data_IF_113024661255
#
_entry.id   IF_113024661255
#
_cell.length_a   1.000
_cell.length_b   1.000
_cell.length_c   1.000
_cell.angle_alpha   90.00
_cell.angle_beta   90.00
_cell.angle_gamma   90.00
#
_symmetry.space_group_name_H-M   'P 1'
#
loop_
_entity.id
_entity.type
_entity.pdbx_description
1 polymer ?
#
# COMPACT_ATOMS: atom_id res chain seq x y z
N UNK A 1 -6.76 27.55 -24.16
CA UNK A 1 -6.24 28.16 -24.90
C UNK A 1 -7.59 29.04 -25.59
N UNK A 2 -8.50 28.59 -25.99
CA UNK A 2 -9.25 29.42 -26.89
C UNK A 2 -10.33 30.50 -25.94
N UNK A 3 -9.88 30.68 -24.56
CA UNK A 3 -10.58 31.44 -23.20
C UNK A 3 -9.45 32.65 -23.17
N UNK A 4 -8.55 32.43 -23.09
CA UNK A 4 -7.33 33.28 -22.91
C UNK A 4 -7.11 34.41 -23.93
N UNK A 5 -7.09 33.66 -25.15
CA UNK A 5 -7.01 34.26 -26.57
C UNK A 5 -8.65 35.09 -27.16
N UNK A 6 -9.52 34.87 -26.55
CA UNK A 6 -10.35 36.09 -26.47
C UNK A 6 -10.51 36.60 -25.87
N UNK A 7 -10.18 36.58 -24.32
CA UNK A 7 -10.13 37.96 -23.69
C UNK A 7 -9.19 39.11 -23.79
N UNK A 8 -8.13 38.40 -24.51
CA UNK A 8 -6.92 39.48 -24.91
C UNK A 8 -7.21 39.88 -26.54
N UNK A 9 -8.15 39.40 -26.89
CA UNK A 9 -8.48 39.96 -28.41
C UNK A 9 -9.88 40.71 -27.96
N UNK A 10 -10.73 40.45 -27.06
CA UNK A 10 -11.49 42.06 -26.88
C UNK A 10 -10.84 42.94 -25.82
N UNK A 11 -9.98 42.91 -25.11
CA UNK A 11 -9.07 44.10 -24.42
C UNK A 11 -8.39 44.82 -25.47
N UNK A 12 -7.83 44.06 -26.67
CA UNK A 12 -7.13 44.49 -27.66
C UNK A 12 -8.43 45.52 -28.50
N UNK A 13 -9.44 44.82 -28.61
CA UNK A 13 -10.22 45.70 -29.80
C UNK A 13 -10.79 46.87 -28.82
N UNK A 14 -11.27 46.74 -27.34
CA UNK A 14 -11.44 48.28 -26.56
C UNK A 14 -10.49 49.16 -26.38
N UNK A 15 -9.19 48.36 -26.71
CA UNK A 15 -7.81 49.79 -26.92
C UNK A 15 -8.46 50.73 -28.35
N UNK A 16 -8.44 49.73 -29.27
CA UNK A 16 -8.85 50.30 -30.72
C UNK A 16 -9.57 50.85 -30.92
N UNK A 17 -11.27 50.68 -29.84
CA UNK A 17 -12.10 51.50 -30.15
C UNK A 17 -11.85 52.47 -29.28
N UNK A 18 -11.41 52.61 -28.02
CA UNK A 18 -10.46 54.26 -26.87
C UNK A 18 -9.88 54.72 -28.18
N UNK A 19 -8.96 54.47 -28.58
CA UNK A 19 -8.00 55.09 -29.51
C UNK A 19 -9.02 56.09 -30.88
N UNK A 20 -9.65 54.97 -31.35
CA UNK A 20 -10.68 55.58 -32.70
C UNK A 20 -11.55 56.86 -32.10
N UNK A 21 -12.47 56.57 -30.65
CA UNK A 21 -12.78 57.59 -30.18
C UNK A 21 -12.41 59.03 -29.48
N UNK A 22 -11.13 58.82 -29.38
CA UNK A 22 -10.36 60.19 -29.02
C UNK A 22 -9.49 60.53 -30.10
N UNK A 23 -9.11 60.10 -30.87
CA UNK A 23 -8.98 60.50 -32.54
C UNK A 23 -10.24 61.38 -33.26
N UNK A 24 -11.43 60.44 -33.51
CA UNK A 24 -12.68 61.46 -33.64
C UNK A 24 -13.20 62.51 -32.90
N UNK A 25 -12.70 62.56 -31.50
CA UNK A 25 -13.36 63.80 -30.64
C UNK A 25 -12.16 64.78 -31.03
N UNK A 26 -11.07 64.72 -31.15
CA UNK A 26 -9.82 65.86 -31.28
C UNK A 26 -10.07 66.06 -32.95
N UNK A 27 -10.65 65.51 -33.73
CA UNK A 27 -10.84 65.71 -35.04
C UNK A 27 -12.21 66.58 -35.19
N UNK A 28 -12.94 66.29 -33.90
CA UNK A 28 -14.73 67.25 -34.18
C UNK A 28 -13.79 68.37 -33.12
N UNK A 29 -13.06 68.38 -32.60
CA UNK A 29 -12.33 70.20 -31.71
C UNK A 29 -12.14 70.42 -32.87
N UNK A 30 -10.91 70.03 -33.77
CA UNK A 30 -10.25 71.37 -34.23
C UNK A 30 -11.27 71.56 -35.46
N UNK A 31 -12.46 70.91 -36.25
CA UNK A 31 -12.95 71.17 -36.99
C UNK A 31 -14.35 72.67 -36.13
N UNK A 32 -14.15 71.91 -34.98
CA UNK A 32 -15.48 73.01 -34.84
C UNK A 32 -14.68 74.77 -34.01
N UNK A 33 -13.04 73.84 -33.81
CA UNK A 33 -12.68 75.88 -34.24
C UNK A 33 -12.00 76.36 -35.21
N UNK A 34 -12.36 75.90 -36.35
CA UNK A 34 -12.00 76.25 -38.04
C UNK A 34 -13.68 76.98 -37.60
N UNK A 35 -14.76 76.55 -37.78
CA UNK A 35 -15.58 77.17 -37.74
C UNK A 35 -16.13 78.42 -37.03
N UNK A 36 -15.89 78.11 -35.27
CA UNK A 36 -15.64 79.48 -34.86
C UNK A 36 -15.19 80.62 -34.91
N UNK A 37 -13.80 80.14 -35.80
CA UNK A 37 -13.09 81.37 -36.34
C UNK A 37 -13.73 81.79 -37.74
N UNK A 38 -14.60 81.25 -38.55
CA UNK A 38 -15.03 81.59 -39.47
C UNK A 38 -16.23 82.57 -39.55
N UNK A 39 -16.85 82.21 -38.57
CA UNK A 39 -17.69 82.67 -37.73
C UNK A 39 -17.76 84.15 -36.73
N UNK A 40 -16.50 83.95 -36.44
CA UNK A 40 -15.94 85.47 -36.02
C UNK A 40 -15.30 86.76 -36.95
N UNK A 41 -15.57 85.97 -38.00
CA UNK A 41 -15.31 86.93 -39.49
C UNK A 41 -16.34 87.59 -40.15
N UNK A 42 -17.09 86.75 -39.96
CA UNK A 42 -18.31 86.65 -40.56
C UNK A 42 -19.36 87.94 -39.99
N UNK A 43 -19.25 87.77 -38.42
CA UNK A 43 -20.15 88.18 -37.56
C UNK A 43 -19.28 89.98 -37.44
N UNK A 44 -17.98 89.93 -37.82
CA UNK A 44 -17.25 90.95 -37.48
C UNK A 44 -17.25 91.88 -38.54
N UNK A 45 -17.91 91.46 -39.89
CA UNK A 45 -18.04 92.09 -41.15
C UNK A 45 -19.09 92.60 -41.31
N UNK A 46 -20.71 91.90 -40.53
CA UNK A 46 -22.06 91.96 -40.99
C UNK A 46 -22.78 92.13 -39.80
N UNK A 47 -22.22 92.05 -38.46
CA UNK A 47 -23.23 92.66 -37.40
C UNK A 47 -22.67 94.24 -36.70
N UNK A 48 -23.40 94.68 -36.60
CA UNK A 48 -23.21 95.95 -35.69
C UNK A 48 -22.94 96.20 -34.19
N UNK A 49 -22.19 95.08 -34.11
CA UNK A 49 -21.53 94.74 -32.88
C UNK A 49 -20.21 95.72 -32.67
N UNK A 50 -19.96 96.30 -31.86
CA UNK A 50 -18.60 96.32 -31.81
C UNK A 50 -17.43 95.24 -31.33
N UNK A 51 -16.45 95.00 -31.68
CA UNK A 51 -15.55 94.14 -31.79
C UNK A 51 -15.46 93.57 -30.22
N UNK A 52 -15.39 93.80 -29.47
CA UNK A 52 -15.35 93.15 -28.18
C UNK A 52 -16.37 92.76 -27.82
N UNK A 53 -18.07 92.70 -27.84
CA UNK A 53 -18.65 92.02 -27.78
C UNK A 53 -19.13 91.32 -28.94
N UNK A 54 -18.85 90.92 -30.26
CA UNK A 54 -18.35 89.94 -31.06
C UNK A 54 -17.32 88.57 -30.65
N UNK A 55 -16.29 89.17 -29.87
CA UNK A 55 -15.62 88.53 -29.23
C UNK A 55 -16.53 87.55 -27.87
N UNK A 56 -16.79 88.49 -26.92
CA UNK A 56 -17.65 87.54 -25.79
C UNK A 56 -18.73 86.61 -26.41
N UNK A 57 -19.57 87.19 -27.61
CA UNK A 57 -20.64 86.28 -27.97
C UNK A 57 -19.66 85.14 -28.55
N UNK A 58 -18.63 84.87 -29.50
CA UNK A 58 -17.77 83.93 -29.19
C UNK A 58 -17.45 82.86 -28.55
N UNK A 59 -16.92 83.53 -27.30
CA UNK A 59 -16.43 83.45 -26.31
C UNK A 59 -17.46 82.60 -25.37
N UNK A 60 -18.67 82.94 -25.32
CA UNK A 60 -19.43 82.38 -24.56
C UNK A 60 -20.06 80.94 -25.11
N UNK A 61 -20.25 80.95 -26.80
CA UNK A 61 -20.16 79.80 -27.64
C UNK A 61 -19.15 78.84 -27.28
N UNK A 62 -18.11 79.09 -27.97
CA UNK A 62 -16.72 78.21 -27.28
C UNK A 62 -17.20 77.92 -25.98
N UNK A 63 -17.16 78.17 -24.83
CA UNK A 63 -17.16 77.73 -23.84
C UNK A 63 -18.53 76.40 -23.51
N UNK A 64 -19.83 76.90 -23.61
CA UNK A 64 -21.02 76.10 -23.99
C UNK A 64 -20.40 74.31 -24.66
N UNK A 65 -19.75 74.75 -26.03
CA UNK A 65 -19.03 73.83 -26.97
C UNK A 65 -17.54 73.07 -26.20
N UNK A 66 -17.37 73.91 -25.37
CA UNK A 66 -15.72 73.21 -24.73
C UNK A 66 -16.09 72.60 -23.54
N UNK A 67 -17.47 72.88 -23.23
CA UNK A 67 -18.14 71.93 -22.00
C UNK A 67 -18.62 70.57 -22.32
N UNK A 68 -19.33 70.67 -23.32
CA UNK A 68 -19.87 69.64 -23.84
C UNK A 68 -18.34 68.67 -24.75
N UNK A 69 -17.80 69.21 -25.09
CA UNK A 69 -16.35 68.53 -25.37
C UNK A 69 -15.35 67.36 -24.72
N UNK A 70 -15.30 68.35 -23.35
CA UNK A 70 -15.16 67.64 -22.29
C UNK A 70 -16.07 66.99 -21.30
N UNK A 71 -17.19 66.98 -21.47
CA UNK A 71 -18.22 66.22 -21.30
C UNK A 71 -18.19 64.84 -21.74
N UNK A 72 -17.66 64.58 -23.38
CA UNK A 72 -17.65 63.80 -23.88
C UNK A 72 -16.77 63.00 -23.84
N UNK A 73 -15.37 63.30 -23.82
CA UNK A 73 -14.09 62.75 -23.19
C UNK A 73 -13.93 61.88 -21.83
N UNK A 74 -14.85 62.79 -20.87
CA UNK A 74 -15.23 62.18 -19.72
C UNK A 74 -16.26 60.83 -20.30
N UNK A 75 -17.08 60.63 -20.85
CA UNK A 75 -17.78 59.56 -21.07
C UNK A 75 -16.98 58.81 -21.84
N UNK A 76 -16.07 59.23 -22.70
CA UNK A 76 -15.03 58.08 -23.76
C UNK A 76 -14.24 57.07 -22.48
N UNK A 77 -13.79 57.87 -21.52
CA UNK A 77 -12.81 57.44 -20.43
C UNK A 77 -13.78 56.51 -19.65
N UNK A 78 -15.01 56.93 -19.22
CA UNK A 78 -16.01 56.11 -18.44
C UNK A 78 -15.52 54.84 -18.94
N UNK A 79 -15.78 55.44 -20.43
CA UNK A 79 -17.04 53.51 -21.23
C UNK A 79 -15.37 53.06 -21.14
N UNK A 80 -14.14 53.34 -21.16
CA UNK A 80 -13.43 52.22 -21.63
C UNK A 80 -13.28 51.90 -20.15
N UNK A 81 -12.98 52.40 -18.81
CA UNK A 81 -12.62 51.72 -17.82
C UNK A 81 -13.99 51.20 -17.46
N UNK A 82 -14.90 51.15 -17.62
CA UNK A 82 -16.18 50.37 -17.49
C UNK A 82 -16.18 49.23 -18.34
N UNK A 83 -15.94 48.95 -19.56
CA UNK A 83 -15.45 47.60 -20.57
C UNK A 83 -14.59 46.84 -20.30
N UNK A 84 -13.15 47.70 -19.74
CA UNK A 84 -12.29 46.79 -19.24
C UNK A 84 -12.43 46.70 -17.84
N UNK A 85 -13.37 46.68 -17.22
CA UNK A 85 -13.73 46.28 -16.02
C UNK A 85 -14.50 45.00 -15.79
N UNK A 86 -15.37 45.28 -16.90
CA UNK A 86 -16.33 44.14 -17.21
C UNK A 86 -15.57 42.70 -17.64
N UNK A 87 -14.92 43.27 -18.02
CA UNK A 87 -13.82 42.27 -19.20
C UNK A 87 -13.09 41.49 -18.17
N UNK A 88 -12.04 41.83 -17.24
CA UNK A 88 -11.50 41.82 -15.91
C UNK A 88 -12.17 41.14 -15.41
N UNK A 89 -13.52 41.71 -14.66
CA UNK A 89 -14.78 41.00 -13.78
C UNK A 89 -15.09 39.11 -14.83
N UNK A 90 -15.21 39.02 -15.80
CA UNK A 90 -15.96 38.10 -16.58
C UNK A 90 -14.31 37.05 -16.62
N UNK A 91 -13.07 37.50 -16.86
CA UNK A 91 -11.77 36.88 -17.18
C UNK A 91 -12.22 36.21 -15.76
N UNK A 92 -11.83 36.77 -14.65
CA UNK A 92 -11.77 36.43 -13.00
C UNK A 92 -12.63 35.14 -12.78
N UNK A 93 -13.96 35.44 -13.16
CA UNK A 93 -15.28 34.47 -13.09
C UNK A 93 -15.05 33.16 -13.79
N UNK A 94 -14.27 33.41 -14.98
CA UNK A 94 -14.21 32.22 -15.70
C UNK A 94 -12.80 31.22 -15.38
N UNK A 95 -12.09 31.93 -14.57
CA UNK A 95 -10.76 31.52 -14.27
C UNK A 95 -11.17 30.61 -12.86
N UNK A 96 -11.79 31.41 -12.11
CA UNK A 96 -12.39 30.59 -10.97
C UNK A 96 -13.60 29.56 -10.66
N UNK A 97 -14.43 29.76 -12.08
CA UNK A 97 -15.39 28.55 -12.44
C UNK A 97 -14.58 27.47 -13.10
N UNK A 98 -13.36 27.42 -13.93
CA UNK A 98 -12.67 26.72 -14.51
C UNK A 98 -11.94 26.00 -13.37
N UNK A 99 -10.99 26.65 -12.18
CA UNK A 99 -10.60 25.99 -10.45
C UNK A 99 -11.33 25.16 -10.30
N UNK A 100 -12.85 25.68 -9.65
CA UNK A 100 -13.76 25.11 -9.17
C UNK A 100 -13.87 23.78 -9.72
N UNK A 101 -14.06 23.68 -11.45
CA UNK A 101 -14.19 22.59 -12.37
C UNK A 101 -13.24 21.41 -11.91
N UNK A 102 -11.95 22.06 -11.59
CA UNK A 102 -11.01 20.91 -11.93
C UNK A 102 -10.33 20.54 -10.46
N UNK A 103 -11.05 21.16 -9.22
CA UNK A 103 -10.87 20.58 -8.00
C UNK A 103 -12.09 19.72 -7.75
N UNK A 104 -13.20 19.62 -8.29
CA UNK A 104 -14.39 18.96 -8.56
C UNK A 104 -13.87 18.10 -8.98
N UNK A 105 -13.47 17.51 -10.69
CA UNK A 105 -12.79 16.51 -11.23
C UNK A 105 -11.56 15.97 -10.12
N UNK A 106 -10.70 16.72 -9.58
CA UNK A 106 -9.51 15.99 -8.99
C UNK A 106 -9.91 15.50 -8.09
N UNK A 107 -10.80 15.78 -7.13
CA UNK A 107 -11.45 15.46 -6.08
C UNK A 107 -12.45 13.57 -6.22
N UNK A 108 -12.87 13.99 -7.21
CA UNK A 108 -13.80 12.43 -8.22
C UNK A 108 -12.65 11.21 -8.32
N UNK A 109 -11.96 12.01 -9.07
CA UNK A 109 -10.64 10.58 -9.64
C UNK A 109 -9.94 10.38 -8.17
N UNK A 110 -9.17 10.89 -7.30
CA UNK A 110 -8.95 10.71 -6.44
C UNK A 110 -9.43 9.80 -5.53
N UNK A 111 -11.53 9.89 -5.15
CA UNK A 111 -12.07 9.09 -4.53
C UNK A 111 -11.92 7.65 -5.30
N UNK A 112 -12.20 7.61 -6.57
CA UNK A 112 -12.57 6.78 -7.66
C UNK A 112 -11.28 5.92 -7.73
N UNK A 113 -9.91 6.19 -7.58
CA UNK A 113 -8.89 5.67 -7.43
C UNK A 113 -8.72 5.05 -5.95
N UNK A 114 -9.08 5.87 -5.09
CA UNK A 114 -9.15 5.00 -3.34
C UNK A 114 -10.08 3.82 -3.52
N UNK A 115 -11.40 4.31 -3.96
CA UNK A 115 -12.35 2.86 -4.07
C UNK A 115 -11.48 1.58 -5.12
N UNK A 116 -10.89 1.81 -6.02
CA UNK A 116 -9.96 0.64 -7.02
C UNK A 116 -9.25 0.09 -6.39
N UNK A 117 -8.90 0.76 -5.23
CA UNK A 117 -7.18 0.77 -4.60
C UNK A 117 -7.80 -0.18 -3.23
N UNK A 118 -9.27 -0.24 -2.93
CA UNK A 118 -9.82 -0.91 -1.50
C UNK A 118 -10.46 -2.36 -2.35
N UNK A 119 -11.13 -1.97 -3.04
CA UNK A 119 -11.50 -3.53 -4.17
C UNK A 119 -10.55 -4.23 -4.23
N UNK A 120 -9.08 -3.77 -4.85
CA UNK A 120 -7.91 -4.47 -5.15
C UNK A 120 -7.51 -5.68 -3.79
N UNK A 121 -7.66 -4.56 -2.73
CA UNK A 121 -7.27 -4.98 -1.17
C UNK A 121 -8.21 -5.63 -0.77
N UNK A 122 -9.61 -5.62 -1.13
CA UNK A 122 -9.99 -6.88 -0.57
C UNK A 122 -10.58 -7.79 -1.84
N UNK A 123 -9.78 -7.99 -2.57
CA UNK A 123 -9.73 -9.33 -3.74
C UNK A 123 -9.45 -10.59 -2.98
N UNK A 124 -9.86 -11.61 -3.36
CA UNK A 124 -9.38 -12.61 -2.72
C UNK A 124 -7.58 -13.21 -2.60
N UNK A 125 -7.33 -12.69 -3.91
CA UNK A 125 -6.19 -12.66 -4.38
C UNK A 125 -5.06 -11.94 -3.13
N UNK A 126 -5.33 -11.04 -2.49
CA UNK A 126 -4.86 -10.76 -1.63
C UNK A 126 -4.95 -10.62 -0.14
N UNK A 127 -6.36 -11.16 -0.04
CA UNK A 127 -6.77 -11.23 1.69
C UNK A 127 -6.85 -12.59 1.98
N UNK A 128 -6.68 -13.97 0.31
CA UNK A 128 -6.49 -15.44 1.13
C UNK A 128 -5.85 -16.01 0.20
N UNK A 129 -4.52 -15.38 -0.27
CA UNK A 129 -3.51 -15.62 -1.40
C UNK A 129 -3.74 -17.13 -2.06
N UNK A 130 -4.17 -17.71 -3.24
CA UNK A 130 -3.80 -19.24 -3.61
C UNK A 130 -2.93 -20.01 -3.07
N UNK A 131 -1.64 -18.99 -3.09
CA UNK A 131 -0.15 -19.74 -3.34
C UNK A 131 -0.38 -20.24 -1.66
N UNK A 132 -0.44 -19.66 -0.87
CA UNK A 132 -0.76 -19.27 0.48
C UNK A 132 -1.47 -20.58 1.39
N UNK A 133 -2.43 -21.21 0.54
CA UNK A 133 -3.72 -21.73 0.78
C UNK A 133 -3.33 -23.19 0.54
N UNK A 134 -2.75 -23.40 -0.77
CA UNK A 134 -2.33 -24.11 -1.36
C UNK A 134 -0.89 -25.04 -0.80
N UNK A 135 -0.11 -24.32 -0.07
CA UNK A 135 0.87 -24.67 0.67
C UNK A 135 0.32 -25.09 1.96
N UNK A 136 -0.26 -24.73 2.69
CA UNK A 136 -1.44 -25.23 4.03
C UNK A 136 -1.72 -26.74 3.86
N UNK A 137 -2.43 -26.32 2.53
CA UNK A 137 -3.11 -27.98 2.31
C UNK A 137 -1.97 -29.02 2.35
N UNK A 138 -0.62 -28.67 1.21
CA UNK A 138 -0.03 -29.51 1.48
C UNK A 138 0.87 -29.99 2.60
N UNK A 139 1.07 -28.71 3.75
CA UNK A 139 1.50 -29.18 5.03
C UNK A 139 0.81 -29.89 6.06
N UNK A 140 -0.80 -29.73 5.89
CA UNK A 140 -1.56 -30.54 6.54
C UNK A 140 -0.98 -32.13 6.09
N UNK A 141 -1.20 -31.98 4.76
CA UNK A 141 -1.14 -33.57 4.18
C UNK A 141 0.23 -34.17 4.31
N UNK A 142 1.08 -33.58 5.03
CA UNK A 142 2.45 -33.93 4.74
C UNK A 142 3.06 -33.79 6.42
N UNK A 143 2.28 -33.54 7.02
CA UNK A 143 2.17 -33.40 8.55
C UNK A 143 2.09 -34.47 9.16
N UNK A 144 0.80 -34.67 8.76
CA UNK A 144 -0.18 -35.80 8.83
C UNK A 144 0.59 -37.07 8.93
N UNK A 145 1.05 -37.27 7.26
CA UNK A 145 1.80 -38.62 7.50
C UNK A 145 3.04 -38.61 8.01
N UNK A 146 3.78 -37.67 8.60
CA UNK A 146 5.20 -37.72 9.27
C UNK A 146 4.52 -38.30 10.60
N UNK A 147 3.38 -37.55 11.50
CA UNK A 147 2.81 -38.02 12.48
C UNK A 147 2.68 -39.32 12.38
N UNK A 148 1.98 -39.85 11.24
CA UNK A 148 1.45 -41.06 11.31
C UNK A 148 3.23 -42.09 11.33
N UNK A 149 3.98 -41.50 10.94
CA UNK A 149 5.32 -42.64 10.81
C UNK A 149 5.81 -42.54 12.23
N UNK A 150 5.75 -41.29 13.14
CA UNK A 150 5.93 -40.99 14.16
C UNK A 150 5.15 -41.92 15.05
N UNK A 151 3.90 -42.19 15.26
CA UNK A 151 2.79 -42.94 15.94
C UNK A 151 3.50 -44.73 15.86
N UNK A 152 3.70 -44.73 14.54
CA UNK A 152 3.96 -46.09 14.05
C UNK A 152 5.43 -46.86 15.07
N UNK A 153 6.44 -46.06 14.70
CA UNK A 153 7.65 -45.79 15.21
C UNK A 153 7.32 -45.74 17.17
N UNK A 154 6.44 -45.29 17.84
CA UNK A 154 6.73 -45.05 18.85
C UNK A 154 5.53 -46.48 19.18
N UNK A 155 5.21 -47.06 18.54
CA UNK A 155 4.39 -48.27 18.74
C UNK A 155 5.16 -49.47 18.32
N UNK A 156 6.05 -49.45 17.72
CA UNK A 156 7.47 -50.49 17.26
C UNK A 156 8.33 -50.84 19.12
N UNK A 157 7.93 -49.96 20.04
CA UNK A 157 8.69 -50.03 21.00
C UNK A 157 8.11 -51.60 22.09
N UNK A 158 6.98 -51.54 21.91
CA UNK A 158 6.44 -52.79 22.55
C UNK A 158 7.08 -54.23 21.63
N UNK A 159 7.89 -54.26 20.54
CA UNK A 159 8.75 -55.06 19.87
C UNK A 159 9.90 -55.51 20.85
N UNK A 160 10.16 -54.71 21.45
CA UNK A 160 11.44 -54.18 22.05
C UNK A 160 10.91 -54.74 23.56
N UNK A 161 10.43 -55.55 23.97
CA UNK A 161 10.01 -55.85 25.26
C UNK A 161 10.40 -57.20 25.43
N UNK A 162 10.84 -57.79 26.49
CA UNK A 162 11.25 -59.33 26.46
C UNK A 162 10.59 -60.47 26.05
N UNK A 163 11.36 -60.94 25.21
CA UNK A 163 12.83 -61.46 25.68
C UNK A 163 13.66 -61.05 24.87
N UNK A 164 13.80 -60.35 23.67
CA UNK A 164 14.53 -59.43 23.67
C UNK A 164 15.03 -58.22 23.68
N UNK A 165 14.69 -57.57 24.38
CA UNK A 165 14.64 -56.30 25.39
C UNK A 165 16.17 -56.28 25.75
N UNK A 166 17.16 -54.78 24.92
CA UNK A 166 18.34 -54.69 25.11
C UNK A 166 18.89 -53.36 25.30
N UNK A 167 19.85 -52.76 26.19
CA UNK A 167 20.06 -51.61 26.13
C UNK A 167 20.44 -50.88 24.89
N UNK A 168 20.85 -51.49 23.95
CA UNK A 168 21.11 -51.26 22.78
C UNK A 168 20.60 -51.27 21.84
N UNK A 169 19.13 -51.68 21.27
CA UNK A 169 18.06 -51.75 20.83
C UNK A 169 17.27 -50.55 21.08
N UNK A 170 17.26 -50.49 22.47
CA UNK A 170 16.28 -49.05 23.37
C UNK A 170 17.25 -47.97 22.78
N UNK A 171 18.17 -48.14 22.72
CA UNK A 171 19.67 -46.39 22.36
C UNK A 171 18.79 -46.21 20.79
N UNK A 172 18.90 -47.19 19.97
CA UNK A 172 18.90 -47.35 18.67
C UNK A 172 17.40 -46.85 18.12
N UNK A 173 16.33 -47.24 18.89
CA UNK A 173 14.61 -46.35 18.77
C UNK A 173 14.58 -45.24 19.20
N UNK A 174 15.19 -45.01 20.44
CA UNK A 174 15.27 -43.84 21.03
C UNK A 174 16.42 -42.71 19.61
N UNK A 175 16.91 -42.97 19.45
CA UNK A 175 18.13 -42.45 18.39
C UNK A 175 16.93 -42.10 16.80
N UNK A 176 16.34 -43.24 16.52
CA UNK A 176 15.50 -43.08 15.39
C UNK A 176 14.42 -41.90 15.63
N UNK A 177 13.80 -42.40 16.54
CA UNK A 177 12.73 -41.65 17.06
C UNK A 177 12.73 -39.90 17.21
N UNK A 178 13.64 -39.71 17.57
CA UNK A 178 14.90 -38.07 17.91
C UNK A 178 15.04 -37.69 16.05
N UNK A 179 15.82 -38.65 15.50
CA UNK A 179 15.61 -38.32 14.18
C UNK A 179 14.27 -37.89 13.56
N UNK A 180 13.41 -38.68 13.69
CA UNK A 180 11.98 -38.19 13.20
C UNK A 180 11.64 -36.86 14.06
N UNK A 181 12.11 -36.72 15.02
CA UNK A 181 11.00 -35.32 15.26
C UNK A 181 12.07 -34.41 15.06
N UNK A 182 13.03 -34.14 14.76
CA UNK A 182 14.08 -33.14 14.28
C UNK A 182 13.47 -32.93 12.48
N UNK A 183 13.32 -34.29 11.83
CA UNK A 183 12.57 -33.87 10.50
C UNK A 183 11.53 -33.41 10.38
N UNK A 184 10.29 -33.45 11.77
CA UNK A 184 9.34 -32.77 11.45
C UNK A 184 9.50 -31.22 12.04
N UNK A 185 10.22 -31.31 12.73
CA UNK A 185 10.70 -29.93 13.39
C UNK A 185 11.35 -28.58 12.38
N UNK A 186 12.08 -29.59 11.73
CA UNK A 186 12.71 -28.34 10.51
C UNK A 186 12.10 -28.70 8.90
N UNK A 187 10.91 -29.82 8.91
CA UNK A 187 9.95 -29.21 7.93
C UNK A 187 8.86 -28.46 7.86
N UNK A 188 8.63 -28.10 9.55
CA UNK A 188 7.46 -27.12 9.73
C UNK A 188 8.64 -25.25 9.77
N UNK A 189 9.80 -25.63 9.94
CA UNK A 189 10.62 -24.16 9.34
C UNK A 189 11.12 -23.77 8.12
N UNK A 190 10.88 -25.54 7.22
CA UNK A 190 10.86 -25.29 5.69
C UNK A 190 9.78 -24.62 5.63
N UNK A 191 8.38 -25.10 5.82
CA UNK A 191 7.43 -24.34 6.11
C UNK A 191 6.59 -23.08 6.22
N UNK A 192 7.18 -22.53 7.66
CA UNK A 192 7.27 -20.97 7.88
C UNK A 192 8.25 -20.30 6.78
N UNK A 193 9.24 -20.29 6.14
CA UNK A 193 10.06 -20.03 5.38
C UNK A 193 8.85 -19.75 3.87
N UNK A 194 8.32 -21.03 3.49
CA UNK A 194 7.92 -21.03 2.35
C UNK A 194 6.20 -20.49 2.36
N UNK A 195 6.02 -19.89 3.67
CA UNK A 195 5.09 -19.15 4.04
C UNK A 195 5.09 -17.84 3.73
N UNK A 196 6.03 -17.71 4.64
CA UNK A 196 6.67 -15.99 4.63
C UNK A 196 6.80 -15.61 3.34
N UNK A 197 7.68 -15.99 2.37
CA UNK A 197 7.88 -15.80 1.00
C UNK A 197 6.70 -15.46 -0.19
N UNK A 198 5.42 -16.53 0.37
CA UNK A 198 4.57 -16.22 -0.33
C UNK A 198 3.83 -15.09 -0.12
N UNK A 199 3.77 -14.73 1.17
CA UNK A 199 3.07 -13.15 1.53
C UNK A 199 3.97 -12.34 1.39
N UNK A 200 5.34 -12.57 0.85
CA UNK A 200 6.25 -11.29 0.45
C UNK A 200 5.90 -10.98 -0.84
N UNK A 201 5.26 -12.10 -1.66
CA UNK A 201 5.53 -12.06 -2.91
C UNK A 201 3.77 -11.27 -3.13
N UNK A 202 2.73 -11.35 -1.85
CA UNK A 202 2.14 -10.84 -2.38
C UNK A 202 1.81 -9.15 -1.59
N UNK A 203 2.60 -9.05 -0.91
CA UNK A 203 3.18 -7.20 -0.45
C UNK A 203 3.94 -6.85 -1.64
N UNK A 204 4.56 -7.00 -2.12
CA UNK A 204 5.18 -6.44 -3.42
C UNK A 204 4.22 -6.54 -4.63
N UNK A 205 2.98 -7.44 -4.89
CA UNK A 205 2.41 -6.49 -5.40
C UNK A 205 1.11 -5.68 -5.09
N UNK A 206 0.83 -5.75 -3.78
CA UNK A 206 0.68 -4.05 -3.30
C UNK A 206 1.21 -3.37 -3.33
N UNK A 207 2.59 -3.31 -3.20
CA UNK A 207 3.43 -2.26 -3.32
C UNK A 207 3.68 -1.53 -4.99
N UNK A 208 3.35 -2.03 -5.30
CA UNK A 208 3.72 -2.38 -7.02
C UNK A 208 2.19 -1.33 -7.26
N UNK A 209 0.96 -2.11 -6.47
CA UNK A 209 -0.53 -1.45 -7.38
C UNK A 209 -0.47 -0.29 -6.75
N UNK A 210 0.08 0.08 -5.82
CA UNK A 210 0.60 1.67 -5.08
C UNK A 210 1.11 2.87 -5.22
N UNK A 211 2.55 2.09 -6.15
CA UNK A 211 3.18 2.80 -7.25
C UNK A 211 2.83 2.98 -8.62
N UNK A 212 1.47 2.04 -9.37
CA UNK A 212 0.82 2.51 -10.15
C UNK A 212 -0.42 3.24 -9.96
N UNK A 213 -0.98 3.61 -8.98
CA UNK A 213 -1.70 4.62 -8.60
C UNK A 213 -1.11 5.62 -8.24
N UNK A 214 -0.03 5.59 -7.92
CA UNK A 214 0.69 7.23 -7.57
C UNK A 214 1.08 7.68 -9.08
N UNK A 215 1.64 6.61 -10.06
CA UNK A 215 2.27 7.12 -11.66
C UNK A 215 0.92 7.64 -12.51
N UNK A 216 -0.65 7.14 -11.92
CA UNK A 216 -1.80 7.43 -12.55
C UNK A 216 -1.90 8.71 -12.42
N UNK A 217 -1.74 8.73 -11.15
CA UNK A 217 -1.88 10.57 -10.51
C UNK A 217 -1.12 11.56 -11.29
N UNK A 218 -0.04 11.21 -11.55
CA UNK A 218 0.71 12.03 -12.26
C UNK A 218 0.81 12.01 -13.56
N UNK A 219 0.32 11.14 -14.18
CA UNK A 219 -0.50 10.88 -15.91
C UNK A 219 -1.36 12.02 -15.74
N UNK A 220 -2.12 11.93 -15.25
CA UNK A 220 -3.33 13.20 -15.52
C UNK A 220 -2.89 14.28 -15.59
N UNK A 221 -1.95 14.82 -15.09
CA UNK A 221 -1.05 16.39 -15.18
C UNK A 221 -1.94 17.56 -14.57
N UNK A 222 -2.98 16.97 -13.95
CA UNK A 222 -3.14 17.84 -12.89
C UNK A 222 -2.56 17.86 -11.33
N UNK A 223 -2.71 17.04 -11.10
CA UNK A 223 -1.93 16.89 -9.42
C UNK A 223 -0.07 16.70 -9.78
N UNK A 224 -0.01 17.21 -8.60
CA UNK A 224 1.30 17.47 -8.39
C UNK A 224 2.22 16.50 -7.75
N UNK A 225 3.21 16.44 -8.03
CA UNK A 225 4.39 14.94 -6.78
C UNK A 225 3.37 15.25 -5.03
N UNK A 226 3.20 16.21 -4.66
CA UNK A 226 3.20 16.44 -3.54
C UNK A 226 1.22 16.11 -2.98
N UNK A 227 0.75 16.43 -3.77
CA UNK A 227 -1.13 16.01 -3.82
C UNK A 227 -0.79 14.65 -3.96
N UNK A 228 -0.19 13.85 -5.12
CA UNK A 228 -0.13 12.43 -5.10
C UNK A 228 0.54 11.80 -3.75
N UNK A 229 1.23 11.97 -3.20
CA UNK A 229 2.15 11.12 -2.33
C UNK A 229 1.41 11.82 -1.13
N UNK A 230 0.55 13.11 -1.10
CA UNK A 230 -0.32 12.83 0.30
C UNK A 230 -1.33 11.80 0.43
N UNK A 231 -1.97 11.59 -0.89
CA UNK A 231 -3.18 10.40 -0.92
C UNK A 231 -2.43 9.25 -0.81
N UNK A 232 -1.09 8.87 -1.36
CA UNK A 232 -0.51 7.68 -1.50
C UNK A 232 -0.07 7.07 -0.08
N UNK A 233 0.96 8.24 0.53
CA UNK A 233 1.62 7.67 1.93
C UNK A 233 0.75 7.69 2.86
N UNK A 234 -0.60 8.40 3.61
CA UNK A 234 -1.34 7.39 4.47
C UNK A 234 -2.75 6.85 4.31
N UNK A 235 -3.29 6.81 3.15
CA UNK A 235 -4.01 6.01 2.88
C UNK A 235 -3.72 4.42 2.70
N UNK A 236 -3.15 4.51 1.20
CA UNK A 236 -2.68 3.26 0.61
C UNK A 236 -1.66 2.54 1.75
N UNK A 237 -0.62 2.74 2.10
CA UNK A 237 0.49 2.32 3.00
C UNK A 237 -0.29 1.87 4.60
N UNK A 238 -1.09 2.72 4.95
CA UNK A 238 -2.06 2.24 6.02
C UNK A 238 -2.65 0.96 5.65
N UNK A 239 -3.50 1.02 4.44
CA UNK A 239 -4.06 -0.31 4.01
C UNK A 239 -3.57 -1.38 4.39
N UNK A 240 -2.10 -1.23 3.57
CA UNK A 240 -1.34 -2.55 2.95
C UNK A 240 -0.85 -2.79 4.64
N UNK A 241 -0.09 -1.92 6.06
CA UNK A 241 0.40 -1.84 6.83
C UNK A 241 -0.42 -3.05 8.00
N UNK A 242 -1.86 -2.69 7.44
CA UNK A 242 -3.06 -3.17 8.19
C UNK A 242 -3.27 -4.49 8.32
N UNK A 243 -3.42 -5.14 6.79
CA UNK A 243 -3.11 -5.98 6.38
C UNK A 243 -2.10 -7.03 6.94
N UNK A 244 -0.59 -6.38 6.45
CA UNK A 244 0.59 -6.79 6.67
C UNK A 244 0.59 -7.34 8.12
N UNK A 245 0.47 -6.44 9.02
CA UNK A 245 0.47 -6.43 10.40
C UNK A 245 -0.48 -8.02 11.29
N UNK A 246 -1.83 -7.48 10.98
CA UNK A 246 -2.42 -9.17 10.85
C UNK A 246 -2.36 -10.36 10.36
N UNK A 247 -1.51 -10.38 9.55
CA UNK A 247 -1.36 -11.48 8.63
C UNK A 247 0.47 -12.08 9.38
N UNK A 248 1.08 -11.18 9.63
CA UNK A 248 2.13 -11.26 10.69
C UNK A 248 2.15 -11.89 12.13
N UNK A 249 1.15 -11.18 12.55
CA UNK A 249 0.67 -11.46 14.05
C UNK A 249 0.29 -13.34 14.24
N UNK A 250 -0.85 -13.29 13.28
CA UNK A 250 -1.06 -14.76 12.26
C UNK A 250 0.48 -15.67 12.61
N UNK A 251 1.36 -15.47 11.69
CA UNK A 251 1.82 -16.14 11.53
C UNK A 251 3.23 -16.15 13.15
N UNK A 252 3.69 -15.26 13.68
CA UNK A 252 4.02 -15.32 14.84
C UNK A 252 3.47 -16.39 15.71
N UNK A 253 2.28 -16.18 16.04
CA UNK A 253 1.08 -17.53 16.78
C UNK A 253 1.40 -18.57 16.36
N UNK A 254 1.47 -19.29 14.63
CA UNK A 254 2.04 -20.28 14.26
C UNK A 254 3.31 -20.88 14.54
N UNK A 255 4.18 -19.96 14.34
CA UNK A 255 5.78 -20.21 14.80
C UNK A 255 5.79 -20.35 16.53
N UNK A 256 5.22 -19.75 17.44
CA UNK A 256 5.35 -20.20 18.72
C UNK A 256 5.09 -21.24 19.00
N UNK A 257 3.52 -21.72 17.97
CA UNK A 257 2.86 -23.51 18.23
C UNK A 257 3.79 -24.29 17.95
N UNK A 258 4.45 -24.21 16.38
CA UNK A 258 5.43 -25.16 16.24
C UNK A 258 6.49 -25.36 17.33
N UNK A 259 7.43 -23.95 17.77
CA UNK A 259 8.32 -24.23 18.59
C UNK A 259 7.77 -25.35 19.98
N UNK A 260 6.97 -24.37 20.54
CA UNK A 260 5.87 -25.32 21.34
C UNK A 260 5.98 -26.92 21.58
N UNK A 261 5.09 -27.05 20.72
CA UNK A 261 5.10 -28.35 19.85
C UNK A 261 7.18 -29.33 19.76
N UNK A 262 8.07 -28.69 19.32
CA UNK A 262 8.94 -29.51 18.83
C UNK A 262 9.36 -29.34 20.78
N UNK A 263 9.64 -28.51 21.63
CA UNK A 263 9.76 -28.37 22.71
C UNK A 263 9.02 -29.69 23.17
N UNK A 264 8.09 -30.02 23.55
CA UNK A 264 7.07 -30.57 24.30
C UNK A 264 7.27 -32.02 23.65
N UNK A 265 7.46 -32.70 22.57
CA UNK A 265 8.31 -33.28 21.50
C UNK A 265 9.28 -34.12 22.29
N UNK A 266 10.46 -33.06 22.46
CA UNK A 266 11.23 -33.74 22.63
C UNK A 266 11.51 -33.94 24.18
N UNK A 267 10.74 -33.18 25.02
CA UNK A 267 10.78 -33.74 26.54
C UNK A 267 9.88 -34.87 26.74
N UNK A 268 8.75 -35.00 25.93
CA UNK A 268 8.03 -36.52 25.56
C UNK A 268 8.93 -37.86 25.10
N UNK A 269 9.95 -37.49 24.34
CA UNK A 269 10.76 -38.43 24.23
C UNK A 269 11.78 -38.71 25.03
N UNK A 270 12.31 -37.82 25.68
CA UNK A 270 13.16 -38.35 26.91
C UNK A 270 12.79 -38.84 27.74
N UNK A 271 11.75 -37.91 28.35
CA UNK A 271 10.56 -38.62 29.04
C UNK A 271 10.61 -40.25 29.28
N UNK A 272 9.75 -40.74 28.03
CA UNK A 272 9.85 -42.29 27.70
C UNK A 272 11.27 -43.01 27.49
N UNK A 273 12.03 -42.11 26.64
CA UNK A 273 13.27 -43.22 26.65
C UNK A 273 13.58 -43.58 28.47
N UNK A 274 13.60 -42.60 29.59
CA UNK A 274 13.87 -42.47 30.46
C UNK A 274 13.45 -43.56 31.27
N UNK A 275 12.46 -43.36 31.04
CA UNK A 275 11.11 -44.76 31.76
C UNK A 275 11.74 -46.17 31.10
N UNK A 276 11.96 -46.74 29.83
CA UNK A 276 12.20 -47.67 29.26
C UNK A 276 13.56 -48.23 30.06
N UNK A 277 14.40 -46.83 29.73
CA UNK A 277 15.97 -46.91 30.06
C UNK A 277 16.14 -47.56 31.63
N UNK A 278 15.41 -47.50 32.37
CA UNK A 278 15.06 -48.22 33.93
C UNK A 278 14.64 -49.95 33.72
N UNK A 279 13.66 -49.66 32.96
CA UNK A 279 13.25 -51.02 32.98
C UNK A 279 13.71 -52.31 32.57
N UNK A 280 14.95 -51.89 30.94
CA UNK A 280 15.85 -52.30 30.69
C UNK A 280 16.93 -52.69 31.21
N UNK A 281 17.30 -51.87 32.25
CA UNK A 281 18.77 -52.20 33.65
C UNK A 281 17.71 -53.36 34.32
N UNK A 282 16.36 -53.47 34.66
CA UNK A 282 16.07 -54.04 35.62
C UNK A 282 15.55 -56.00 35.11
N UNK A 283 15.76 -55.60 33.77
CA UNK A 283 15.59 -56.54 32.68
C UNK A 283 16.54 -57.93 32.60
N UNK A 284 17.72 -56.88 32.41
CA UNK A 284 18.68 -57.75 32.08
C UNK A 284 19.77 -57.61 33.42
N UNK A 285 19.85 -57.10 34.66
CA UNK A 285 20.02 -57.80 35.89
C UNK A 285 19.85 -59.05 36.30
N UNK A 286 18.10 -59.24 35.88
CA UNK A 286 17.31 -60.27 35.95
C UNK A 286 17.76 -61.49 35.09
N UNK A 287 18.21 -61.19 33.60
CA UNK A 287 18.65 -62.14 32.85
C UNK A 287 19.87 -62.45 33.40
N UNK A 288 21.15 -61.28 33.75
CA UNK A 288 22.17 -62.20 34.50
C UNK A 288 22.27 -63.18 35.75
N UNK A 289 21.55 -62.62 36.54
CA UNK A 289 20.96 -63.43 38.34
C UNK A 289 20.38 -65.16 37.44
N UNK A 290 19.57 -64.54 36.64
CA UNK A 290 18.97 -65.92 36.08
C UNK A 290 20.22 -67.35 35.07
N UNK A 291 21.06 -66.81 34.48
CA UNK A 291 21.96 -67.36 34.31
C UNK A 291 22.83 -67.53 34.80
N UNK A 292 23.43 -66.78 35.82
CA UNK A 292 24.45 -67.42 37.13
C UNK A 292 23.28 -68.97 37.65
N UNK A 293 21.96 -68.24 38.23
CA UNK A 293 21.28 -69.89 38.41
C UNK A 293 21.46 -71.24 37.54
N UNK A 294 21.13 -70.66 36.69
CA UNK A 294 20.90 -72.19 35.65
C UNK A 294 22.76 -72.57 35.45
N UNK A 295 23.24 -71.98 35.20
CA UNK A 295 24.64 -72.11 35.55
C UNK A 295 25.09 -73.02 36.17
N UNK A 296 25.24 -72.63 37.72
CA UNK A 296 25.22 -73.05 39.34
C UNK A 296 24.21 -74.68 39.12
N UNK A 297 22.92 -75.05 38.73
CA UNK A 297 22.11 -75.94 38.35
C UNK A 297 22.73 -76.68 37.78
N UNK A 298 22.96 -76.08 36.36
CA UNK A 298 23.79 -77.45 35.17
C UNK A 298 25.00 -77.63 36.04
N UNK A 299 25.81 -77.42 36.85
CA UNK A 299 27.25 -77.90 37.72
C UNK A 299 26.52 -78.83 38.40
N UNK A 300 25.39 -78.29 39.47
CA UNK A 300 25.34 -79.11 40.12
C UNK A 300 24.27 -81.06 40.09
N UNK A 301 23.63 -80.88 38.62
CA UNK A 301 23.00 -81.51 37.81
C UNK A 301 24.60 -82.52 37.18
N UNK A 302 25.60 -82.22 36.63
CA UNK A 302 26.23 -82.75 36.25
C UNK A 302 27.28 -83.28 37.66
N UNK A 303 27.40 -82.90 38.36
CA UNK A 303 28.17 -83.39 39.57
C UNK A 303 27.40 -84.58 40.26
N UNK A 304 26.23 -84.56 40.10
CA UNK A 304 25.57 -85.60 40.61
C UNK A 304 25.35 -86.76 39.55
N UNK A 305 25.32 -86.13 38.32
CA UNK A 305 25.14 -87.63 36.99
C UNK A 305 26.78 -88.46 37.35
N UNK A 306 27.83 -87.52 38.01
CA UNK A 306 29.16 -87.73 37.72
C UNK A 306 28.69 -88.81 39.06
N UNK A 307 28.44 -88.49 40.17
CA UNK A 307 28.30 -89.25 41.32
C UNK A 307 27.76 -90.63 41.21
N UNK A 308 26.60 -90.77 40.37
CA UNK A 308 25.49 -92.11 39.73
C UNK A 308 26.41 -92.59 38.93
N UNK A 309 27.31 -91.99 37.77
CA UNK A 309 27.69 -92.90 37.23
C UNK A 309 29.19 -94.02 37.94
N UNK A 310 29.54 -92.74 38.84
CA UNK A 310 30.64 -93.49 39.65
C UNK A 310 30.23 -94.76 40.48
N UNK A 311 29.16 -94.19 41.21
CA UNK A 311 28.09 -95.27 42.03
C UNK A 311 28.02 -96.96 41.16
N UNK A 312 27.53 -96.81 40.07
CA UNK A 312 27.33 -98.03 39.07
C UNK A 312 28.49 -98.46 38.89
N UNK A 313 29.12 -97.87 38.40
CA UNK A 313 30.67 -98.36 38.03
C UNK A 313 31.31 -99.53 39.44
N UNK A 314 31.12 -99.21 40.91
CA UNK A 314 31.48 -99.39 41.87
C UNK A 314 30.66 -100.79 42.09
N UNK A 315 29.88 -100.86 41.54
CA UNK A 315 28.58 -101.77 41.58
C UNK A 315 28.65 -102.75 40.70
N UNK A 316 29.58 -102.83 40.11
CA UNK A 316 30.08 -103.78 38.99
C UNK A 316 31.15 -104.50 38.37
#
# INVERSE_FOLDING_TARGET
MQLAEKFQFQKQGIKELDEALYEAEFSRADKLKSVLKKYVEIIEKTSYLMQPDVYRLINTEAMVINQALLGNRRAIAQLFINLMEATLQQELESHRRWQGLVDAWKALKKQALVQTFSEFMASERIQAPPAVKKEMESMLKNQKALQQKRLEHLCAVCDLLPPNYSKAQLTEWHSSLNSLNKHLDTYHMDFMMRIRLQYEKTWQECLAHVQKCKKQLLDWKAFTEEEAESLVSPYFFQMVGVLQSKVEDELELLDKSFESLAKQTEWQSSDLFSYFQEAVQLWEAHQSMLSAQDLELEKRMEQQRQKHNACVRECA
#
